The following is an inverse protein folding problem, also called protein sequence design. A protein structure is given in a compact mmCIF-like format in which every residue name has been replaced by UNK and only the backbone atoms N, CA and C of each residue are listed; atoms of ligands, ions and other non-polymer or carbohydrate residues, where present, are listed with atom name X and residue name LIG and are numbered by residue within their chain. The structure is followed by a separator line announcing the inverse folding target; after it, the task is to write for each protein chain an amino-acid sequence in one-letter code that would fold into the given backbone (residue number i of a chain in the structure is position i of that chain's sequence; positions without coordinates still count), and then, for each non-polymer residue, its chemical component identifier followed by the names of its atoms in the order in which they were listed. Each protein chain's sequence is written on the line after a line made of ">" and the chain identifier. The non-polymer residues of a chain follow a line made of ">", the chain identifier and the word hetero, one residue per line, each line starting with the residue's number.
data_IF_870229843535
#
_entry.id   IF_870229843535
#
_cell.length_a   1.000
_cell.length_b   1.000
_cell.length_c   1.000
_cell.angle_alpha   90.00
_cell.angle_beta   90.00
_cell.angle_gamma   90.00
#
_symmetry.space_group_name_H-M   'P 1'
#
loop_
_entity.id
_entity.type
_entity.pdbx_description
1 polymer ?
#
# COMPACT_ATOMS: atom_id res chain seq x y z
N UNK A 1 10.12 15.16 -21.05
CA UNK A 1 10.96 13.78 -19.81
C UNK A 1 11.96 14.37 -18.76
N UNK A 2 11.55 13.64 -17.52
CA UNK A 2 12.54 14.32 -16.50
C UNK A 2 13.26 13.34 -16.25
N UNK A 3 14.64 14.14 -16.14
CA UNK A 3 15.36 13.24 -15.67
C UNK A 3 15.63 13.15 -14.29
N UNK A 4 15.42 11.86 -14.16
CA UNK A 4 15.23 11.05 -12.34
C UNK A 4 16.51 11.78 -11.20
N UNK A 5 17.67 11.45 -12.03
CA UNK A 5 18.75 11.70 -11.20
C UNK A 5 18.58 13.56 -11.13
N UNK A 6 18.74 14.05 -12.30
CA UNK A 6 18.42 15.57 -12.25
C UNK A 6 17.90 15.99 -11.28
N UNK A 7 16.03 15.65 -11.29
CA UNK A 7 15.24 15.87 -10.50
C UNK A 7 15.80 15.71 -8.92
N UNK A 8 15.90 14.74 -8.62
CA UNK A 8 16.68 14.47 -7.53
C UNK A 8 17.53 15.46 -6.70
N UNK A 9 18.74 15.25 -7.68
CA UNK A 9 20.10 16.12 -7.21
C UNK A 9 19.32 17.92 -7.40
N UNK A 10 18.22 17.71 -7.69
CA UNK A 10 18.01 19.37 -7.79
C UNK A 10 16.81 19.38 -6.54
N UNK A 11 15.99 18.48 -5.83
CA UNK A 11 15.52 18.56 -4.85
C UNK A 11 16.63 19.16 -3.50
N UNK A 12 17.25 18.25 -3.42
CA UNK A 12 18.87 17.85 -2.59
C UNK A 12 19.42 19.92 -2.92
N UNK A 13 19.89 19.78 -3.66
CA UNK A 13 20.68 21.16 -3.83
C UNK A 13 19.70 22.23 -3.16
N UNK A 14 18.47 22.26 -3.07
CA UNK A 14 17.82 23.37 -2.30
C UNK A 14 17.22 22.61 -1.14
N UNK A 15 17.69 22.64 -0.47
CA UNK A 15 17.82 22.10 0.95
C UNK A 15 16.49 20.61 0.89
N UNK A 16 15.70 20.29 0.26
CA UNK A 16 14.98 19.27 0.13
C UNK A 16 15.36 17.90 0.27
N UNK A 17 16.53 17.73 1.28
CA UNK A 17 16.68 16.64 1.14
C UNK A 17 16.41 15.51 2.22
N UNK A 18 14.79 15.48 2.81
CA UNK A 18 14.13 14.45 4.04
C UNK A 18 12.99 14.30 3.00
N UNK A 19 13.26 12.82 2.79
CA UNK A 19 12.12 12.10 2.25
C UNK A 19 11.43 11.03 3.11
N UNK A 20 9.81 11.66 2.79
CA UNK A 20 8.65 9.76 3.71
C UNK A 20 8.01 10.18 2.83
N UNK A 21 7.61 8.34 2.67
CA UNK A 21 6.06 8.49 1.86
C UNK A 21 5.33 7.10 2.10
N UNK A 22 4.33 6.64 1.11
CA UNK A 22 4.41 5.26 0.74
C UNK A 22 4.75 5.74 -0.89
N UNK A 23 5.71 4.32 -1.30
CA UNK A 23 5.53 4.59 -2.67
C UNK A 23 4.63 3.97 -3.21
N UNK A 24 4.79 4.54 -5.05
CA UNK A 24 3.51 4.36 -5.80
C UNK A 24 4.51 4.41 -7.04
N UNK A 25 3.36 3.68 -8.22
CA UNK A 25 3.62 2.73 -8.95
C UNK A 25 3.87 4.39 -10.15
N UNK A 26 3.77 4.97 -10.19
CA UNK A 26 4.43 6.50 -11.17
C UNK A 26 5.35 7.02 -10.53
N UNK A 27 5.65 6.72 -9.47
CA UNK A 27 6.93 7.61 -8.59
C UNK A 27 7.88 6.40 -8.58
N UNK A 28 7.88 5.15 -9.14
CA UNK A 28 8.57 4.18 -9.03
C UNK A 28 10.28 4.59 -9.08
N UNK A 29 10.45 5.48 -10.17
CA UNK A 29 12.13 5.36 -10.92
C UNK A 29 12.26 6.59 -9.79
N UNK A 30 11.69 7.57 -9.45
CA UNK A 30 11.95 8.88 -8.27
C UNK A 30 12.43 8.20 -7.36
N UNK A 31 11.35 6.83 -6.61
CA UNK A 31 11.50 6.26 -5.35
C UNK A 31 12.24 5.38 -5.11
N UNK A 32 12.94 4.84 -6.60
CA UNK A 32 14.62 4.00 -6.70
C UNK A 32 15.93 5.11 -6.70
N UNK A 33 15.50 6.05 -6.87
CA UNK A 33 16.66 7.04 -6.82
C UNK A 33 16.70 7.70 -5.31
N UNK A 34 15.32 7.80 -4.81
CA UNK A 34 15.63 8.56 -3.76
C UNK A 34 16.44 7.37 -2.77
N UNK A 35 16.10 5.98 -2.40
CA UNK A 35 16.66 4.99 -1.97
C UNK A 35 17.98 4.48 -2.01
N UNK A 36 18.37 5.07 -2.98
CA UNK A 36 19.75 4.57 -3.68
C UNK A 36 20.99 5.68 -3.27
N UNK A 37 20.29 6.71 -3.04
CA UNK A 37 21.15 8.18 -3.04
C UNK A 37 20.67 8.58 -1.79
N UNK A 38 19.87 8.24 -0.96
CA UNK A 38 19.31 8.72 0.47
C UNK A 38 19.92 7.98 1.59
N UNK A 39 20.28 8.27 2.63
CA UNK A 39 20.71 7.88 3.82
C UNK A 39 19.25 7.37 5.34
N UNK A 40 19.56 6.52 5.33
CA UNK A 40 17.73 5.96 6.54
C UNK A 40 17.53 7.09 7.13
N UNK A 41 18.03 8.41 7.79
CA UNK A 41 17.22 9.46 8.17
C UNK A 41 17.29 10.39 7.54
N UNK A 42 17.24 10.30 6.10
CA UNK A 42 17.03 11.46 4.91
C UNK A 42 16.37 10.96 3.80
N UNK A 43 15.77 9.28 4.32
CA UNK A 43 14.42 8.34 3.78
C UNK A 43 14.09 7.69 3.79
N UNK A 44 12.70 8.13 4.58
CA UNK A 44 11.73 7.13 5.60
C UNK A 44 10.26 6.85 4.78
N UNK A 45 10.15 4.95 4.79
CA UNK A 45 8.86 5.04 4.14
C UNK A 45 8.29 4.67 4.95
N UNK A 46 7.13 5.47 5.52
CA UNK A 46 6.14 5.50 6.19
C UNK A 46 5.24 4.63 5.93
N UNK A 47 4.39 4.80 7.13
CA UNK A 47 3.41 3.26 7.46
C UNK A 47 2.02 3.93 6.24
N UNK A 48 1.33 4.94 6.89
CA UNK A 48 0.63 5.65 5.82
C UNK A 48 1.41 6.80 5.31
N UNK A 49 0.61 7.39 4.46
CA UNK A 49 1.02 9.45 4.24
C UNK A 49 0.38 9.75 5.04
N UNK A 50 -0.47 9.70 6.00
CA UNK A 50 -0.84 10.54 7.51
C UNK A 50 0.64 10.66 8.42
N UNK A 51 0.99 9.34 8.15
CA UNK A 51 2.32 9.50 8.77
C UNK A 51 3.29 10.27 8.41
N UNK A 52 3.28 10.15 6.94
CA UNK A 52 4.50 10.70 6.12
C UNK A 52 4.37 12.50 6.64
N UNK A 53 2.95 12.67 6.45
CA UNK A 53 2.79 14.20 7.17
C UNK A 53 3.14 14.57 8.18
N UNK A 54 3.09 13.15 9.28
CA UNK A 54 3.64 13.95 10.71
C UNK A 54 5.27 13.83 10.85
N UNK A 55 5.94 12.94 10.18
CA UNK A 55 7.74 12.85 10.02
C UNK A 55 8.12 14.13 9.46
N UNK A 56 7.17 14.72 7.89
CA UNK A 56 7.81 15.63 7.87
C UNK A 56 8.01 16.91 8.42
N UNK A 57 6.45 17.07 8.81
CA UNK A 57 6.52 18.21 10.41
C UNK A 57 7.33 17.93 11.14
N UNK A 58 7.78 16.88 11.81
CA UNK A 58 9.12 16.50 12.75
C UNK A 58 9.80 16.59 12.52
N UNK A 59 10.49 16.87 11.28
CA UNK A 59 11.39 17.01 10.78
C UNK A 59 11.96 18.69 10.49
N UNK A 60 10.86 19.37 10.14
CA UNK A 60 10.87 20.79 9.86
C UNK A 60 10.90 21.46 11.31
N UNK A 61 10.26 20.73 12.39
CA UNK A 61 10.16 21.51 13.84
C UNK A 61 11.57 21.14 14.43
N UNK A 62 12.12 20.00 14.06
CA UNK A 62 13.59 20.02 14.49
C UNK A 62 14.96 20.77 13.68
N UNK A 63 14.79 21.13 12.49
CA UNK A 63 15.90 21.28 11.44
C UNK A 63 15.07 22.50 10.71
N UNK A 64 14.14 23.52 10.81
CA UNK A 64 13.57 24.44 9.92
C UNK A 64 13.76 24.33 8.37
N UNK A 65 14.31 22.97 7.66
CA UNK A 65 13.99 22.77 6.68
C UNK A 65 12.64 21.96 6.31
N UNK A 66 12.64 22.03 4.94
CA UNK A 66 11.03 20.80 4.03
C UNK A 66 11.07 20.05 4.21
N UNK A 67 10.44 19.20 4.37
CA UNK A 67 9.95 17.79 4.43
C UNK A 67 9.45 17.60 2.74
N UNK A 68 9.89 16.57 2.27
CA UNK A 68 8.99 16.14 0.82
C UNK A 68 8.42 14.83 1.14
N UNK A 69 7.02 15.06 0.93
CA UNK A 69 6.22 13.40 1.03
C UNK A 69 5.63 13.23 -0.08
N UNK A 70 6.34 11.71 -0.52
CA UNK A 70 5.51 11.48 -2.07
C UNK A 70 4.53 10.17 -1.38
N UNK A 71 3.71 10.32 -2.26
CA UNK A 71 2.53 9.22 -2.26
C UNK A 71 1.89 9.33 -3.92
N UNK A 72 0.71 7.91 -3.74
CA UNK A 72 0.04 8.46 -4.62
C UNK A 72 -1.62 9.10 -4.53
N UNK A 73 -2.18 9.26 -5.22
CA UNK A 73 -3.22 10.71 -5.13
C UNK A 73 -4.49 9.76 -4.28
N UNK A 74 -4.24 8.29 -4.27
CA UNK A 74 -5.18 7.62 -3.72
C UNK A 74 -4.63 8.14 -2.22
N UNK A 75 -3.61 8.05 -2.11
CA UNK A 75 -3.34 8.79 -0.28
C UNK A 75 -3.55 9.89 -0.25
N UNK A 76 -4.26 10.62 -0.96
CA UNK A 76 -4.76 12.06 0.06
C UNK A 76 -5.81 11.99 0.87
N UNK A 77 -6.47 10.70 0.76
CA UNK A 77 -7.61 10.89 2.07
C UNK A 77 -7.23 10.62 3.02
N UNK A 78 -5.70 9.91 3.33
CA UNK A 78 -5.05 9.65 4.59
C UNK A 78 -4.96 11.15 4.77
N UNK A 79 -4.28 11.97 3.63
CA UNK A 79 -3.26 13.29 4.62
C UNK A 79 -4.17 14.50 4.79
N UNK A 80 -5.87 14.48 4.32
CA UNK A 80 -6.47 15.40 4.59
C UNK A 80 -6.65 15.95 6.29
N UNK A 81 -6.51 15.07 7.09
CA UNK A 81 -6.96 15.27 8.75
C UNK A 81 -5.31 16.41 9.19
N UNK A 82 -4.28 15.37 8.53
CA UNK A 82 -2.86 15.93 9.33
C UNK A 82 -2.17 17.15 8.40
N UNK A 83 -2.87 17.53 7.20
CA UNK A 83 -2.57 18.81 6.51
C UNK A 83 -3.70 19.78 7.37
N UNK A 84 -4.74 19.73 7.25
CA UNK A 84 -5.78 20.65 7.70
C UNK A 84 -5.74 20.80 9.27
N UNK A 85 -5.36 19.82 9.93
CA UNK A 85 -4.76 19.58 11.35
C UNK A 85 -3.93 19.95 12.08
N UNK A 86 -2.78 19.98 11.62
CA UNK A 86 -1.40 20.25 11.87
C UNK A 86 -0.87 21.69 10.85
N UNK A 87 -0.79 20.91 9.81
CA UNK A 87 0.38 22.03 8.89
C UNK A 87 -0.52 22.74 8.32
N UNK A 88 -1.88 23.36 8.15
CA UNK A 88 -2.55 24.42 7.86
C UNK A 88 -2.05 25.52 8.59
N UNK A 89 -1.60 27.30 7.86
CA UNK A 89 -1.70 28.04 8.50
C UNK A 89 -2.04 28.40 9.54
N UNK A 90 -3.42 27.95 9.76
CA UNK A 90 -4.64 28.65 10.71
C UNK A 90 -4.27 27.61 12.29
N UNK A 91 -3.41 26.52 11.94
CA UNK A 91 -2.87 25.76 12.84
C UNK A 91 -1.29 25.81 13.55
N UNK A 92 -0.73 25.14 12.60
CA UNK A 92 0.98 25.25 12.98
C UNK A 92 1.95 25.94 12.26
N UNK A 93 1.27 26.09 11.18
CA UNK A 93 1.94 26.48 9.52
C UNK A 93 3.36 25.85 9.03
N UNK A 94 3.11 24.63 9.11
CA UNK A 94 4.13 23.53 9.06
C UNK A 94 4.60 23.79 7.48
N UNK A 95 5.30 23.90 6.49
CA UNK A 95 5.39 24.19 4.95
C UNK A 95 6.10 22.55 4.71
N UNK A 96 6.02 22.23 3.91
CA UNK A 96 6.29 20.88 2.72
C UNK A 96 6.04 20.97 1.57
N UNK A 97 6.85 19.66 0.74
CA UNK A 97 6.55 19.67 -0.43
C UNK A 97 5.84 18.70 -0.53
N UNK A 98 4.72 18.25 -0.72
CA UNK A 98 3.86 16.87 -1.74
C UNK A 98 4.79 16.76 -2.87
N UNK A 99 4.85 15.37 -3.34
CA UNK A 99 4.74 15.06 -4.55
C UNK A 99 3.87 13.77 -4.54
N UNK A 100 2.98 13.82 -5.69
CA UNK A 100 1.78 13.41 -5.63
C UNK A 100 1.79 12.85 -7.32
N UNK A 101 1.83 11.40 -6.93
CA UNK A 101 1.24 10.22 -8.68
C UNK A 101 -0.45 10.64 -9.08
N UNK A 102 -0.48 11.20 -10.13
CA UNK A 102 -1.75 11.03 -10.45
C UNK A 102 -2.28 9.84 -11.58
N UNK A 103 -2.62 9.22 -10.63
CA UNK A 103 -3.40 7.88 -10.84
C UNK A 103 -4.64 8.17 -11.16
N UNK A 104 -5.12 7.71 -12.67
CA UNK A 104 -6.66 8.04 -12.77
C UNK A 104 -7.05 9.62 -13.53
N UNK A 105 -5.75 10.15 -14.21
CA UNK A 105 -5.77 11.09 -14.78
C UNK A 105 -7.15 11.29 -15.86
N UNK A 106 -7.84 12.47 -15.75
CA UNK A 106 -9.01 12.65 -16.69
C UNK A 106 -8.23 12.33 -18.53
N UNK A 107 -9.20 11.31 -19.25
CA UNK A 107 -8.53 11.08 -20.17
C UNK A 107 -7.84 10.18 -20.46
N UNK A 108 -7.00 9.66 -19.05
CA UNK A 108 -5.92 9.18 -19.59
C UNK A 108 -6.26 7.37 -18.68
N UNK A 109 -6.43 6.39 -19.37
CA UNK A 109 -6.63 5.10 -19.35
C UNK A 109 -5.68 4.47 -18.31
N UNK A 110 -6.77 4.29 -16.90
CA UNK A 110 -6.61 3.52 -15.87
C UNK A 110 -7.44 2.23 -15.20
N UNK A 111 -7.22 1.66 -14.24
CA UNK A 111 -7.85 0.66 -13.52
C UNK A 111 -8.98 1.69 -12.60
N UNK A 112 -10.32 0.74 -12.69
CA UNK A 112 -11.21 1.48 -12.27
C UNK A 112 -11.54 2.14 -10.59
N UNK A 113 -10.57 1.73 -9.87
CA UNK A 113 -10.55 2.16 -8.66
C UNK A 113 -10.06 3.57 -8.63
N UNK A 114 -8.91 4.09 -9.52
CA UNK A 114 -8.17 5.27 -10.04
C UNK A 114 -8.98 6.40 -10.38
N UNK A 115 -10.19 5.73 -11.35
CA UNK A 115 -10.97 6.75 -12.38
C UNK A 115 -11.51 8.00 -11.49
N UNK A 116 -11.89 7.39 -10.17
CA UNK A 116 -12.45 8.86 -9.68
C UNK A 116 -11.78 9.72 -8.80
N UNK A 117 -10.58 8.48 -7.90
CA UNK A 117 -9.64 9.50 -7.65
C UNK A 117 -8.66 10.59 -8.19
N UNK A 118 -8.57 10.23 -9.75
CA UNK A 118 -8.14 10.91 -10.74
C UNK A 118 -8.98 12.33 -10.90
N UNK A 119 -10.20 11.96 -10.88
CA UNK A 119 -10.96 12.92 -11.03
C UNK A 119 -11.16 14.97 -10.29
N UNK A 120 -10.94 14.06 -8.55
CA UNK A 120 -10.93 14.81 -7.37
C UNK A 120 -9.87 15.16 -6.99
N UNK A 121 -8.72 14.44 -7.48
CA UNK A 121 -7.23 14.76 -7.03
C UNK A 121 -6.84 16.67 -7.14
N UNK A 122 -6.70 17.20 -8.07
CA UNK A 122 -6.62 18.76 -8.00
C UNK A 122 -7.26 19.26 -6.87
N UNK A 123 -9.27 19.12 -7.42
CA UNK A 123 -10.39 19.83 -6.72
C UNK A 123 -9.85 19.50 -5.26
N UNK A 124 -9.40 17.94 -4.36
CA UNK A 124 -9.05 18.35 -3.58
C UNK A 124 -7.66 18.94 -2.76
N UNK A 125 -6.88 19.62 -3.47
CA UNK A 125 -5.67 20.23 -3.56
C UNK A 125 -6.43 22.08 -3.11
N UNK A 126 -7.40 21.87 -4.31
CA UNK A 126 -7.53 23.48 -4.16
C UNK A 126 -8.70 23.11 -2.90
N UNK A 127 -9.38 22.15 -2.46
CA UNK A 127 -10.21 22.59 -0.97
C UNK A 127 -9.53 22.63 -0.12
N UNK A 128 -8.53 22.06 0.43
CA UNK A 128 -7.48 22.24 1.15
C UNK A 128 -6.25 23.64 0.96
N UNK A 129 -6.89 24.10 0.09
CA UNK A 129 -5.96 25.91 0.02
C UNK A 129 -4.42 25.56 -0.72
N UNK A 130 -3.97 24.42 -1.29
CA UNK A 130 -2.53 24.02 -1.52
C UNK A 130 -2.47 24.45 -2.83
N UNK A 131 -1.24 25.04 -3.02
CA UNK A 131 -0.99 25.53 -4.53
C UNK A 131 -0.48 24.11 -4.99
N UNK A 132 -0.64 24.15 -6.16
CA UNK A 132 -0.12 22.64 -7.03
C UNK A 132 0.80 23.28 -8.24
N UNK A 133 1.68 22.77 -8.91
CA UNK A 133 1.82 22.70 -10.52
C UNK A 133 2.28 20.95 -10.30
N UNK A 134 1.53 21.06 -12.07
CA UNK A 134 1.89 19.96 -12.72
C UNK A 134 3.10 19.46 -13.30
N UNK A 135 3.65 18.46 -12.88
CA UNK A 135 5.16 18.33 -13.08
C UNK A 135 5.83 18.22 -15.17
N UNK A 136 6.27 19.27 -15.38
CA UNK A 136 6.50 19.47 -17.12
C UNK A 136 8.34 19.35 -17.11
N UNK A 137 8.47 19.18 -18.29
CA UNK A 137 10.11 19.38 -18.91
C UNK A 137 10.15 20.87 -18.53
N UNK A 138 11.26 21.09 -18.34
CA UNK A 138 11.44 22.76 -17.11
C UNK A 138 10.99 23.06 -16.04
N UNK A 139 11.15 21.93 -15.00
CA UNK A 139 10.16 21.79 -14.15
C UNK A 139 11.15 22.98 -12.73
N UNK A 140 12.35 23.46 -13.04
CA UNK A 140 12.83 24.18 -12.42
C UNK A 140 12.39 25.71 -11.30
N UNK A 141 11.50 26.38 -12.55
CA UNK A 141 11.07 27.58 -12.38
C UNK A 141 9.79 26.79 -11.64
N UNK A 142 8.57 26.02 -11.47
CA UNK A 142 7.74 25.69 -11.05
C UNK A 142 8.05 24.94 -9.84
N UNK A 143 9.11 24.81 -9.50
CA UNK A 143 9.41 23.89 -7.98
C UNK A 143 9.96 25.19 -7.01
N UNK A 144 10.98 26.39 -7.66
CA UNK A 144 11.21 27.37 -7.23
C UNK A 144 10.12 28.34 -6.57
N UNK A 145 9.28 28.22 -7.59
CA UNK A 145 8.22 29.12 -7.41
C UNK A 145 7.46 28.66 -6.07
N UNK A 146 6.90 27.10 -5.99
CA UNK A 146 6.01 26.34 -5.21
C UNK A 146 7.21 26.64 -3.72
N UNK A 147 8.50 26.31 -3.09
CA UNK A 147 9.31 26.26 -2.64
C UNK A 147 9.54 27.29 -2.08
N UNK A 148 9.54 28.52 -2.82
CA UNK A 148 9.71 30.21 -2.39
C UNK A 148 8.39 30.89 -1.71
N UNK A 149 7.03 29.81 -2.25
CA UNK A 149 5.70 29.81 -1.60
C UNK A 149 5.52 29.00 -0.46
N UNK A 150 5.76 27.88 -0.75
CA UNK A 150 5.89 26.83 1.01
C UNK A 150 7.07 27.70 1.97
N UNK A 151 7.80 28.26 1.87
CA UNK A 151 8.75 28.91 2.94
C UNK A 151 8.09 30.39 2.96
N UNK A 152 7.69 31.14 2.36
CA UNK A 152 7.21 32.54 2.35
C UNK A 152 6.27 32.54 2.79
N UNK A 153 4.88 31.79 2.89
CA UNK A 153 3.54 31.56 3.60
C UNK A 153 3.46 30.52 4.84
N UNK A 154 4.70 29.91 4.58
CA UNK A 154 4.37 28.72 5.57
C UNK A 154 3.56 27.88 5.84
N UNK A 155 3.29 27.48 4.53
CA UNK A 155 2.04 26.58 3.61
C UNK A 155 2.73 24.86 3.13
N UNK A 156 1.97 23.84 3.30
CA UNK A 156 1.80 22.92 1.82
C UNK A 156 2.06 23.04 0.95
N UNK A 157 2.89 23.03 -0.07
CA UNK A 157 2.42 22.83 -1.36
C UNK A 157 2.93 21.60 -2.05
N UNK A 158 1.70 21.24 -3.42
CA UNK A 158 1.99 20.05 -4.10
C UNK A 158 2.77 20.25 -5.39
N UNK A 159 3.45 19.11 -6.05
CA UNK A 159 3.99 19.12 -7.25
C UNK A 159 3.13 17.66 -7.78
N UNK A 160 2.23 17.52 -9.06
CA UNK A 160 1.57 16.43 -9.48
C UNK A 160 2.25 15.83 -10.56
N UNK A 161 2.67 14.70 -10.42
CA UNK A 161 3.32 13.59 -11.25
C UNK A 161 2.34 12.63 -12.35
N UNK A 162 2.35 13.19 -13.34
CA UNK A 162 1.84 12.51 -15.01
C UNK A 162 2.59 10.96 -14.77
N UNK A 163 1.70 10.10 -15.27
CA UNK A 163 2.20 8.90 -16.17
C UNK A 163 3.25 8.88 -16.76
N UNK A 164 4.70 8.57 -16.69
CA UNK A 164 5.70 8.10 -17.50
C UNK A 164 6.52 9.49 -17.54
N UNK A 165 6.46 10.82 -16.57
CA UNK A 165 7.37 11.71 -17.05
C UNK A 165 8.44 11.32 -16.74
N UNK A 166 9.22 10.57 -15.72
CA UNK A 166 10.56 10.38 -15.10
C UNK A 166 11.11 9.16 -16.21
N UNK A 167 12.32 9.89 -16.49
CA UNK A 167 12.75 8.57 -17.07
C UNK A 167 13.08 7.25 -16.13
N UNK A 168 13.29 6.48 -17.16
CA UNK A 168 13.84 5.17 -16.31
C UNK A 168 15.01 5.22 -15.59
N UNK A 169 14.97 5.09 -14.08
CA UNK A 169 16.44 4.68 -13.13
C UNK A 169 16.67 3.33 -13.39
N UNK A 170 17.67 3.02 -13.25
CA UNK A 170 18.31 1.56 -12.51
C UNK A 170 19.11 1.59 -11.70
N UNK A 171 18.48 0.91 -10.75
CA UNK A 171 18.65 0.59 -9.25
C UNK A 171 19.66 0.14 -8.64
N UNK A 172 20.72 1.17 -7.91
CA UNK A 172 22.27 0.26 -8.15
C UNK A 172 22.47 -1.01 -7.00
N UNK A 173 21.84 -0.74 -6.19
CA UNK A 173 21.09 -2.02 -4.87
C UNK A 173 20.03 -2.34 -5.37
N UNK A 174 20.36 -4.10 -5.85
CA UNK A 174 19.08 -5.08 -6.45
C UNK A 174 18.90 -6.28 -5.10
N UNK A 175 19.36 -6.19 -4.07
CA UNK A 175 19.86 -7.16 -2.97
C UNK A 175 18.37 -6.98 -2.57
N UNK A 176 17.35 -8.40 -2.49
CA UNK A 176 16.17 -8.90 -2.43
C UNK A 176 16.13 -9.53 -1.28
N UNK A 177 15.27 -8.93 0.10
CA UNK A 177 15.14 -9.62 1.15
C UNK A 177 14.54 -10.94 0.72
N UNK A 178 15.15 -12.24 1.43
CA UNK A 178 14.47 -13.89 1.02
C UNK A 178 13.88 -13.97 2.62
N UNK A 179 12.42 -14.46 2.44
CA UNK A 179 11.97 -14.59 3.90
C UNK A 179 11.37 -15.75 3.76
N UNK A 180 11.29 -16.66 2.51
CA UNK A 180 10.89 -18.21 2.07
C UNK A 180 11.15 -18.58 0.90
N UNK A 181 10.68 -19.79 1.16
CA UNK A 181 11.27 -20.94 -0.37
C UNK A 181 10.52 -20.51 -1.41
N UNK A 182 8.95 -20.17 -0.91
CA UNK A 182 7.70 -20.47 -2.21
C UNK A 182 8.02 -18.93 -2.76
N UNK A 183 7.17 -18.46 -4.11
CA UNK A 183 6.66 -17.27 -4.61
C UNK A 183 5.16 -17.51 -4.00
N UNK A 184 4.76 -16.00 -3.96
CA UNK A 184 3.45 -16.17 -3.13
C UNK A 184 2.08 -16.69 -3.91
N UNK A 185 2.25 -16.84 -5.21
CA UNK A 185 1.54 -17.70 -6.34
C UNK A 185 1.65 -18.97 -5.48
N UNK A 186 2.66 -19.76 -5.55
CA UNK A 186 2.76 -21.16 -5.06
C UNK A 186 2.33 -21.18 -3.95
N UNK A 187 1.99 -20.20 -2.80
CA UNK A 187 1.81 -20.67 -1.70
C UNK A 187 0.28 -20.36 -1.67
N UNK A 188 -0.20 -19.43 -2.28
CA UNK A 188 -1.82 -19.53 -2.37
C UNK A 188 -2.04 -20.19 -3.03
N UNK A 189 -2.14 -21.04 -4.20
CA UNK A 189 -2.16 -22.30 -4.79
C UNK A 189 -2.61 -23.24 -3.89
N UNK A 190 -1.46 -23.78 -2.99
CA UNK A 190 -1.70 -24.34 -1.64
C UNK A 190 -3.01 -24.18 -0.95
N UNK A 191 -2.84 -23.14 -0.40
CA UNK A 191 -4.17 -22.01 0.69
C UNK A 191 -5.12 -22.44 -0.15
N UNK A 192 -4.98 -22.25 -1.14
CA UNK A 192 -6.71 -21.93 -2.12
C UNK A 192 -6.98 -23.31 -2.36
N UNK A 193 -6.15 -24.28 -2.66
CA UNK A 193 -6.86 -25.85 -2.56
C UNK A 193 -6.87 -26.46 -1.39
N UNK A 194 -7.08 -25.98 -0.35
CA UNK A 194 -6.45 -26.64 1.11
C UNK A 194 -8.05 -26.15 1.68
N UNK A 195 -7.98 -24.58 1.44
CA UNK A 195 -9.66 -24.01 2.29
C UNK A 195 -10.77 -24.30 1.14
N UNK A 196 -10.65 -24.75 -0.29
CA UNK A 196 -12.00 -25.28 -1.19
C UNK A 196 -12.67 -23.78 -1.09
N UNK A 197 -13.88 -23.96 -1.21
CA UNK A 197 -14.87 -23.50 -1.45
C UNK A 197 -15.16 -22.51 0.20
N UNK A 198 -14.46 -22.02 1.12
CA UNK A 198 -14.33 -21.03 2.07
C UNK A 198 -14.11 -19.91 1.41
N UNK A 199 -14.68 -18.57 2.58
CA UNK A 199 -14.92 -17.21 1.82
C UNK A 199 -13.35 -16.63 1.86
N UNK A 200 -13.21 -15.94 0.86
CA UNK A 200 -12.26 -15.02 0.66
C UNK A 200 -11.91 -13.65 0.80
N UNK A 201 -11.82 -12.83 1.86
CA UNK A 201 -11.04 -11.44 0.90
C UNK A 201 -9.78 -11.38 1.08
N UNK A 202 -9.51 -11.09 -0.07
CA UNK A 202 -7.59 -10.79 -0.46
C UNK A 202 -7.64 -9.09 -0.65
N UNK A 203 -6.30 -8.83 0.01
CA UNK A 203 -5.55 -7.46 -0.57
C UNK A 203 -5.44 -6.88 -1.82
N UNK A 204 -5.18 -5.61 -2.42
CA UNK A 204 -5.28 -5.38 -3.54
C UNK A 204 -3.82 -5.53 -3.87
N UNK A 205 -3.93 -5.51 -5.45
CA UNK A 205 -3.06 -5.60 -6.03
C UNK A 205 -2.41 -7.40 -6.80
N UNK A 206 -1.25 -7.52 -6.97
CA UNK A 206 -1.14 -9.02 -7.41
C UNK A 206 -1.60 -9.86 -6.93
N UNK A 207 -1.71 -10.01 -5.55
CA UNK A 207 -2.18 -11.49 -4.20
C UNK A 207 -3.69 -11.75 -5.41
N UNK A 208 -4.49 -10.72 -5.31
CA UNK A 208 -5.76 -10.87 -6.15
C UNK A 208 -5.84 -11.22 -7.02
N UNK A 209 -5.19 -10.61 -7.91
CA UNK A 209 -4.85 -11.07 -9.66
C UNK A 209 -4.12 -12.38 -9.95
N UNK A 210 -3.51 -13.19 -8.44
CA UNK A 210 -2.86 -14.55 -8.59
C UNK A 210 -4.02 -15.20 -8.08
N UNK A 211 -5.12 -15.16 -7.13
CA UNK A 211 -5.95 -15.46 -6.85
C UNK A 211 -7.15 -15.91 -7.80
N UNK A 212 -7.40 -14.62 -8.78
CA UNK A 212 -8.20 -14.85 -9.63
C UNK A 212 -7.78 -15.66 -10.82
N UNK A 213 -6.75 -16.12 -11.08
CA UNK A 213 -6.11 -16.82 -12.37
C UNK A 213 -6.23 -18.13 -11.75
N UNK A 214 -5.18 -18.55 -10.64
CA UNK A 214 -5.30 -19.74 -9.82
C UNK A 214 -7.14 -20.45 -9.95
N UNK A 215 -7.85 -19.62 -9.10
CA UNK A 215 -9.27 -20.21 -9.65
C UNK A 215 -9.52 -20.28 -11.23
N UNK A 216 -9.41 -19.80 -11.87
CA UNK A 216 -9.06 -19.67 -13.60
C UNK A 216 -8.82 -20.92 -13.85
N UNK A 217 -7.80 -21.22 -13.25
CA UNK A 217 -6.40 -22.55 -13.80
C UNK A 217 -7.21 -24.19 -13.17
N UNK A 218 -8.30 -23.85 -12.39
CA UNK A 218 -8.61 -25.29 -11.80
C UNK A 218 -10.24 -25.48 -12.51
N UNK A 219 -10.68 -24.14 -12.81
CA UNK A 219 -12.28 -24.35 -13.47
C UNK A 219 -13.00 -23.97 -12.21
N UNK A 220 -12.46 -23.08 -11.17
CA UNK A 220 -13.55 -22.54 -9.74
C UNK A 220 -13.86 -21.56 -10.39
N UNK A 221 -14.94 -21.60 -10.04
CA UNK A 221 -15.83 -20.28 -9.80
C UNK A 221 -15.41 -19.16 -8.64
N UNK A 222 -15.49 -17.85 -9.59
CA UNK A 222 -15.05 -16.38 -8.43
C UNK A 222 -16.33 -16.13 -6.89
N UNK A 223 -17.48 -16.86 -6.67
CA UNK A 223 -18.21 -16.03 -6.02
C UNK A 223 -18.01 -16.76 -4.32
N UNK A 224 -16.98 -17.04 -4.37
CA UNK A 224 -16.10 -17.22 -2.99
C UNK A 224 -15.09 -16.14 -2.83
N UNK A 225 -14.63 -15.53 -3.45
CA UNK A 225 -13.46 -14.73 -3.57
C UNK A 225 -13.73 -13.33 -3.75
N UNK A 226 -14.00 -12.46 -2.57
CA UNK A 226 -13.94 -10.51 -2.89
C UNK A 226 -12.63 -10.18 -3.00
N UNK A 227 -12.13 -9.60 -4.24
CA UNK A 227 -10.74 -9.38 -4.57
C UNK A 227 -10.70 -7.98 -4.34
N UNK A 228 -10.35 -6.97 -3.67
CA UNK A 228 -10.47 -5.72 -3.30
C UNK A 228 -9.10 -5.78 -4.67
N UNK A 229 -9.59 -4.12 -5.16
CA UNK A 229 -8.80 -3.68 -6.27
C UNK A 229 -8.01 -2.48 -5.40
N UNK A 230 -8.47 -1.87 -4.41
CA UNK A 230 -8.04 -0.65 -3.81
C UNK A 230 -8.22 -0.70 -2.38
N UNK A 231 -8.08 0.41 -1.56
CA UNK A 231 -8.31 0.01 -0.12
C UNK A 231 -7.38 -0.39 0.59
N UNK A 232 -6.26 -0.22 0.24
CA UNK A 232 -4.53 -0.64 0.56
C UNK A 232 -4.75 -0.42 2.38
N UNK A 233 -4.68 -1.85 2.76
CA UNK A 233 -4.80 -1.79 4.41
C UNK A 233 -6.06 -1.84 5.30
N UNK A 234 -6.99 -1.86 4.49
CA UNK A 234 -8.34 -2.41 5.10
C UNK A 234 -8.64 -3.70 4.85
N UNK A 235 -7.86 -4.62 4.24
CA UNK A 235 -8.78 -6.27 3.77
C UNK A 235 -9.18 -6.64 5.56
N UNK A 236 -7.99 -6.49 6.58
CA UNK A 236 -8.49 -7.15 7.69
C UNK A 236 -10.32 -6.42 8.22
N UNK A 237 -10.46 -4.72 7.89
CA UNK A 237 -11.19 -4.25 8.54
C UNK A 237 -12.81 -4.81 7.76
N UNK A 238 -12.54 -5.37 6.00
CA UNK A 238 -13.46 -5.81 5.49
C UNK A 238 -13.91 -7.20 5.66
N UNK A 239 -12.81 -8.26 5.74
CA UNK A 239 -12.53 -9.71 6.05
C UNK A 239 -13.67 -9.73 7.88
N UNK A 240 -13.07 -8.63 8.84
CA UNK A 240 -13.77 -8.55 9.91
C UNK A 240 -15.26 -8.26 9.83
N UNK A 241 -15.83 -7.25 8.89
CA UNK A 241 -17.30 -7.40 8.45
C UNK A 241 -17.93 -8.61 7.56
N UNK A 242 -17.00 -8.89 7.03
CA UNK A 242 -17.56 -9.91 6.08
C UNK A 242 -18.34 -11.43 7.23
N UNK A 243 -17.12 -11.76 7.92
CA UNK A 243 -17.13 -12.56 9.39
C UNK A 243 -18.42 -12.24 10.25
N UNK A 244 -18.26 -11.12 10.40
CA UNK A 244 -19.84 -10.84 11.63
C UNK A 244 -21.66 -10.86 10.59
N UNK A 245 -20.80 -11.54 9.47
CA UNK A 245 -22.76 -11.69 8.55
C UNK A 245 -22.53 -12.93 8.47
N UNK A 246 -21.73 -13.90 9.08
CA UNK A 246 -21.95 -15.38 8.64
C UNK A 246 -21.21 -16.34 9.21
N UNK A 247 -21.72 -17.85 9.25
CA UNK A 247 -20.78 -18.43 9.90
C UNK A 247 -19.64 -19.25 8.78
N UNK A 248 -19.61 -18.84 7.71
CA UNK A 248 -18.77 -19.89 7.09
C UNK A 248 -17.35 -19.25 7.56
N UNK A 249 -16.41 -19.98 7.18
CA UNK A 249 -15.33 -19.66 7.31
C UNK A 249 -14.50 -18.39 6.53
N UNK A 250 -14.05 -17.25 6.92
CA UNK A 250 -13.42 -16.09 6.47
C UNK A 250 -12.20 -15.88 6.33
N UNK A 251 -11.45 -16.42 4.78
CA UNK A 251 -9.57 -16.03 5.18
C UNK A 251 -9.67 -14.61 4.56
N UNK A 252 -9.03 -13.80 5.30
CA UNK A 252 -8.47 -12.29 4.92
C UNK A 252 -6.80 -12.74 4.78
N UNK A 253 -6.28 -12.43 3.31
CA UNK A 253 -5.45 -12.66 2.85
C UNK A 253 -4.64 -11.50 2.97
N UNK A 254 -3.93 -11.28 3.32
CA UNK A 254 -3.30 -9.87 3.63
C UNK A 254 -1.60 -9.70 3.23
N UNK A 255 -1.06 -8.86 2.96
CA UNK A 255 0.18 -8.32 2.23
C UNK A 255 0.61 -7.62 3.57
N UNK A 256 2.10 -7.78 3.64
CA UNK A 256 2.91 -6.99 4.86
C UNK A 256 2.76 -5.45 4.76
N UNK A 257 2.92 -4.50 3.53
CA UNK A 257 2.64 -3.42 3.38
C UNK A 257 1.49 -3.18 3.83
N UNK A 258 0.01 -3.74 3.28
CA UNK A 258 -0.94 -3.74 3.85
C UNK A 258 -1.47 -3.88 5.23
N UNK A 259 -0.71 -4.48 6.05
CA UNK A 259 -0.81 -5.11 7.34
C UNK A 259 -0.30 -3.85 7.81
N UNK A 260 0.84 -3.47 7.99
CA UNK A 260 1.96 -2.50 8.53
C UNK A 260 0.78 -0.78 8.06
N UNK A 261 0.44 -0.61 7.11
CA UNK A 261 0.00 0.79 6.87
C UNK A 261 -1.83 0.87 7.45
N UNK A 262 -2.19 -0.09 8.41
CA UNK A 262 -3.32 0.44 9.09
C UNK A 262 -3.33 -1.22 9.92
N UNK A 263 -2.64 -0.79 10.76
CA UNK A 263 -2.13 -2.28 11.91
C UNK A 263 -2.92 -2.14 13.32
N UNK A 264 -3.28 -0.30 13.36
CA UNK A 264 -4.26 -0.47 14.73
C UNK A 264 -5.80 -1.43 14.47
N UNK A 265 -6.11 -1.64 13.24
CA UNK A 265 -7.44 -2.58 12.77
C UNK A 265 -7.35 -3.82 13.02
N UNK A 266 -5.92 -4.08 13.39
CA UNK A 266 -5.68 -5.63 13.76
C UNK A 266 -6.09 -6.01 15.59
N UNK A 267 -6.16 -4.57 16.02
CA UNK A 267 -6.51 -5.29 17.11
C UNK A 267 -7.75 -4.91 17.71
N UNK A 268 -8.67 -4.17 16.80
CA UNK A 268 -10.14 -4.07 16.49
C UNK A 268 -10.62 -5.55 16.04
N UNK A 269 -9.71 -6.08 15.28
CA UNK A 269 -10.32 -7.37 14.94
C UNK A 269 -10.10 -8.26 15.23
N UNK A 270 -8.85 -8.67 16.19
CA UNK A 270 -8.50 -9.47 17.32
C UNK A 270 -9.20 -9.69 18.68
N UNK A 271 -10.14 -8.16 18.80
CA UNK A 271 -10.89 -8.74 19.69
C UNK A 271 -12.48 -8.62 19.23
N UNK A 272 -12.82 -8.76 17.93
CA UNK A 272 -14.26 -8.71 18.05
C UNK A 272 -14.55 -9.76 16.53
N UNK A 273 -13.52 -10.17 15.75
CA UNK A 273 -13.67 -11.70 15.25
C UNK A 273 -14.04 -12.61 15.95
N UNK A 274 -15.00 -13.43 15.25
CA UNK A 274 -15.35 -15.24 15.93
C UNK A 274 -14.25 -15.85 15.54
N UNK A 275 -14.38 -17.56 15.70
CA UNK A 275 -13.92 -18.52 15.47
C UNK A 275 -13.85 -18.67 13.74
N UNK A 276 -14.65 -17.93 12.97
CA UNK A 276 -14.33 -18.10 11.55
C UNK A 276 -13.93 -17.18 10.98
N UNK A 277 -12.89 -16.21 11.77
CA UNK A 277 -12.54 -15.48 11.09
C UNK A 277 -10.49 -15.97 11.00
N UNK A 278 -9.95 -16.10 9.60
CA UNK A 278 -8.89 -16.66 9.20
C UNK A 278 -7.78 -15.66 8.90
N UNK A 279 -7.14 -15.24 9.25
CA UNK A 279 -5.66 -14.09 8.83
C UNK A 279 -4.79 -14.34 8.26
N UNK A 280 -4.45 -14.20 6.95
CA UNK A 280 -2.57 -14.79 6.26
C UNK A 280 -2.24 -13.83 5.92
N UNK A 281 -0.72 -13.27 6.30
CA UNK A 281 -0.33 -12.12 6.30
C UNK A 281 0.97 -12.74 5.40
N UNK A 282 0.59 -12.84 4.05
CA UNK A 282 1.74 -13.22 3.04
C UNK A 282 3.07 -11.83 3.56
N UNK A 283 4.25 -12.46 3.77
CA UNK A 283 5.70 -11.43 4.05
C UNK A 283 6.28 -11.91 3.36
N UNK A 284 6.92 -10.55 2.16
CA UNK A 284 7.85 -11.03 1.28
C UNK A 284 8.80 -9.71 1.79
N UNK A 285 8.52 -9.17 2.47
CA UNK A 285 9.59 -7.82 2.97
C UNK A 285 9.23 -6.71 1.67
N UNK A 286 8.51 -6.49 0.96
CA UNK A 286 8.28 -5.54 0.16
C UNK A 286 6.70 -5.19 -0.44
N UNK A 287 6.85 -3.84 -0.84
CA UNK A 287 5.72 -3.19 -1.58
C UNK A 287 6.06 -3.72 -3.18
N UNK A 288 6.05 -4.73 -3.35
CA UNK A 288 6.07 -5.19 -4.58
C UNK A 288 5.25 -5.03 -5.65
N UNK A 289 4.28 -4.33 -5.22
CA UNK A 289 3.59 -3.85 -6.77
C UNK A 289 3.46 -2.63 -7.42
N UNK A 290 4.58 -1.85 -6.39
CA UNK A 290 4.87 -0.57 -6.05
C UNK A 290 6.61 -0.26 -6.96
N UNK A 291 7.16 -1.27 -7.30
CA UNK A 291 8.59 -1.07 -7.48
C UNK A 291 9.36 -1.86 -6.71
N UNK A 292 9.00 -2.68 -5.30
CA UNK A 292 9.83 -3.58 -5.00
C UNK A 292 10.15 -2.64 -3.61
N UNK A 293 9.92 -1.43 -3.20
CA UNK A 293 10.71 -0.96 -2.17
C UNK A 293 10.43 -1.80 -0.68
N UNK A 294 11.35 -1.73 0.09
CA UNK A 294 11.12 -2.34 1.57
C UNK A 294 10.20 -2.32 2.25
N UNK A 295 9.72 -2.93 2.61
CA UNK A 295 8.48 -2.75 4.07
C UNK A 295 9.61 -3.26 5.20
N UNK A 296 9.17 -2.86 6.42
CA UNK A 296 9.36 -2.93 7.83
C UNK A 296 9.41 -4.40 8.70
N UNK A 297 8.83 -5.14 7.71
CA UNK A 297 8.21 -6.54 7.88
C UNK A 297 9.21 -7.31 8.41
N UNK A 298 10.84 -6.85 8.10
CA UNK A 298 11.23 -7.94 8.48
C UNK A 298 12.12 -7.84 9.54
N UNK A 299 11.77 -6.27 10.58
CA UNK A 299 12.62 -6.11 11.46
C UNK A 299 11.44 -5.64 12.87
N UNK A 300 10.32 -6.72 12.43
CA UNK A 300 9.21 -6.11 13.23
C UNK A 300 8.86 -7.62 14.00
N UNK A 301 8.07 -8.01 14.99
CA UNK A 301 7.47 -9.50 15.60
C UNK A 301 6.35 -9.25 15.30
N UNK A 302 6.07 -9.84 13.90
CA UNK A 302 4.16 -9.70 13.67
C UNK A 302 3.93 -10.53 14.32
N UNK A 303 4.38 -11.86 15.20
CA UNK A 303 3.77 -13.19 15.76
C UNK A 303 3.46 -12.35 16.99
N UNK A 304 4.39 -11.81 17.70
CA UNK A 304 4.44 -10.88 19.07
C UNK A 304 2.84 -9.60 19.06
N UNK A 305 2.76 -9.08 18.25
CA UNK A 305 1.92 -8.00 17.75
C UNK A 305 0.28 -8.65 17.36
N UNK A 306 0.47 -9.83 16.34
CA UNK A 306 -0.47 -10.41 16.46
C UNK A 306 -1.19 -10.67 17.83
N UNK A 307 -0.50 -11.60 18.39
CA UNK A 307 -0.87 -11.91 19.60
C UNK A 307 -1.61 -10.86 20.74
N UNK A 308 -0.57 -10.04 20.81
CA UNK A 308 -1.60 -8.32 21.92
C UNK A 308 -2.23 -8.13 21.26
N UNK A 309 -2.32 -8.13 19.75
CA UNK A 309 -3.77 -7.68 19.44
C UNK A 309 -5.22 -8.94 19.93
N UNK A 310 -4.83 -10.35 20.19
CA UNK A 310 -5.97 -10.98 20.56
C UNK A 310 -6.06 -12.49 19.43
N UNK A 311 -5.28 -12.36 18.98
CA UNK A 311 -5.16 -13.32 18.04
C UNK A 311 -4.15 -14.74 18.81
N UNK A 312 -4.64 -15.78 19.65
CA UNK A 312 -3.83 -16.34 20.64
C UNK A 312 -3.06 -17.79 19.69
N UNK A 313 -4.12 -17.87 18.54
CA UNK A 313 -2.89 -18.82 17.81
C UNK A 313 -2.75 -18.20 16.42
N UNK A 314 -1.21 -18.26 17.00
CA UNK A 314 -0.39 -17.67 15.35
C UNK A 314 0.52 -18.62 15.14
N UNK A 315 0.43 -19.14 13.38
CA UNK A 315 1.03 -20.26 12.91
C UNK A 315 1.63 -19.43 11.79
N UNK A 316 3.63 -19.99 11.72
CA UNK A 316 4.15 -19.37 10.62
C UNK A 316 4.83 -20.44 9.55
N UNK A 317 4.99 -20.33 8.30
CA UNK A 317 5.26 -21.25 7.40
C UNK A 317 5.80 -20.97 6.51
N UNK A 318 7.33 -21.27 5.85
CA UNK A 318 7.87 -21.17 4.84
C UNK A 318 8.00 -22.04 3.99
N UNK A 319 7.49 -23.01 4.18
CA UNK A 319 7.49 -24.24 3.25
C UNK A 319 5.96 -24.78 2.96
N UNK A 320 5.92 -25.83 1.61
CA UNK A 320 4.69 -26.08 1.68
C UNK A 320 3.96 -27.02 2.28
N UNK A 321 4.93 -27.92 3.22
CA UNK A 321 4.43 -28.86 4.24
C UNK A 321 4.18 -27.94 5.45
N UNK A 322 4.35 -27.16 5.71
CA UNK A 322 4.56 -25.56 7.02
C UNK A 322 3.13 -25.02 6.52
N UNK A 323 2.53 -24.72 5.47
CA UNK A 323 1.63 -24.19 4.85
C UNK A 323 0.29 -25.17 4.97
N UNK A 324 0.23 -26.28 4.39
CA UNK A 324 -0.49 -27.79 4.66
C UNK A 324 -1.35 -27.69 5.91
N UNK A 325 0.30 -27.75 7.26
CA UNK A 325 -0.67 -28.32 8.28
C UNK A 325 -0.82 -26.53 8.95
N UNK A 326 -0.21 -25.60 8.72
CA UNK A 326 -0.70 -24.71 9.24
C UNK A 326 -2.29 -24.01 8.83
N UNK A 327 -2.78 -24.25 7.83
CA UNK A 327 -3.63 -24.31 7.04
C UNK A 327 -5.08 -25.20 7.77
N UNK A 328 -4.60 -27.14 7.65
CA UNK A 328 -5.52 -27.93 8.30
C UNK A 328 -5.67 -27.87 9.59
N UNK A 329 -4.83 -26.77 10.50
CA UNK A 329 -4.66 -26.80 11.83
C UNK A 329 -5.62 -25.60 11.78
N UNK A 330 -5.47 -24.13 11.24
CA UNK A 330 -6.73 -23.01 11.12
C UNK A 330 -8.13 -23.83 11.01
N UNK A 331 -7.72 -24.52 10.16
CA UNK A 331 -9.60 -25.01 9.39
C UNK A 331 -10.43 -25.71 10.91
N UNK A 332 -9.70 -26.15 11.79
CA UNK A 332 -9.98 -27.11 12.78
C UNK A 332 -10.36 -26.00 14.52
N UNK A 333 -9.45 -24.83 14.43
CA UNK A 333 -9.20 -23.87 15.34
C UNK A 333 -10.27 -22.65 15.16
N UNK A 334 -10.03 -22.08 16.38
CA UNK A 334 -11.44 -20.83 16.11
C UNK A 334 -10.55 -19.23 15.37
N UNK A 335 -11.02 -18.45 16.17
CA UNK A 335 -10.25 -17.09 15.09
C UNK A 335 -8.47 -17.77 15.49
N UNK A 336 -7.68 -17.35 14.28
CA UNK A 336 -6.53 -17.80 13.70
C UNK A 336 -5.72 -16.94 13.09
N UNK A 337 -4.42 -16.72 12.84
CA UNK A 337 -3.35 -16.14 12.27
C UNK A 337 -2.35 -17.00 11.41
N UNK A 338 -1.75 -17.09 10.40
CA UNK A 338 -1.16 -17.65 9.88
C UNK A 338 0.43 -16.59 9.14
N UNK A 339 1.25 -16.17 9.72
CA UNK A 339 2.63 -15.70 8.66
C UNK A 339 3.41 -16.48 8.02
N UNK A 340 2.74 -16.11 6.55
CA UNK A 340 3.16 -17.16 5.40
C UNK A 340 4.51 -16.34 4.91
N UNK A 341 5.80 -16.77 5.17
CA UNK A 341 6.80 -15.99 4.55
C UNK A 341 7.19 -16.59 3.02
N UNK A 342 7.15 -15.85 2.03
CA UNK A 342 7.52 -15.79 0.26
C UNK A 342 8.70 -14.98 0.47
N UNK A 343 9.04 -15.54 -1.15
CA UNK A 343 10.44 -14.51 -1.98
C UNK A 343 9.18 -13.46 -2.55
N UNK A 344 10.16 -12.73 -3.01
CA UNK A 344 9.81 -11.39 -3.99
C UNK A 344 9.90 -11.92 -5.26
N UNK A 345 8.82 -11.44 -6.01
CA UNK A 345 8.61 -11.97 -7.38
C UNK A 345 7.35 -12.97 -7.51
N UNK A 346 6.56 -12.01 -9.02
CA UNK A 346 5.84 -12.44 -10.04
C UNK A 346 6.28 -12.89 -10.99
N UNK A 347 4.92 -13.74 -11.70
CA UNK A 347 5.12 -13.95 -13.11
C UNK A 347 5.01 -12.84 -13.62
N UNK A 348 5.52 -12.25 -15.12
CA UNK A 348 5.55 -10.91 -15.85
C UNK A 348 3.93 -11.15 -16.66
N UNK A 349 3.65 -12.41 -17.26
CA UNK A 349 2.59 -12.54 -17.71
C UNK A 349 0.97 -12.64 -16.53
N UNK A 350 1.43 -12.00 -15.76
CA UNK A 350 -0.05 -12.21 -14.62
C UNK A 350 -1.17 -10.82 -15.01
N UNK A 351 -2.24 -11.54 -15.48
CA UNK A 351 -3.27 -11.20 -16.17
C UNK A 351 -3.78 -10.29 -14.73
N UNK A 352 -4.75 -9.70 -15.07
CA UNK A 352 -6.30 -9.01 -14.11
C UNK A 352 -7.56 -9.82 -14.74
N UNK A 353 -8.33 -9.69 -13.80
CA UNK A 353 -9.34 -10.50 -13.37
C UNK A 353 -10.44 -9.65 -14.32
N UNK A 354 -11.08 -10.95 -15.22
CA UNK A 354 -11.91 -10.09 -15.91
C UNK A 354 -13.26 -9.77 -15.90
N UNK A 355 -13.60 -10.22 -14.99
CA UNK A 355 -14.62 -9.35 -14.09
C UNK A 355 -14.56 -8.08 -13.58
N UNK A 356 -16.30 -7.46 -13.71
CA UNK A 356 -15.99 -6.09 -13.43
C UNK A 356 -15.72 -6.09 -11.47
N UNK A 357 -15.33 -5.39 -10.88
CA UNK A 357 -15.39 -5.06 -9.34
C UNK A 357 -16.97 -5.35 -8.85
N UNK A 358 -18.08 -4.69 -9.53
CA UNK A 358 -19.45 -4.75 -9.22
C UNK A 358 -20.20 -6.20 -9.46
N UNK A 359 -19.41 -7.08 -10.56
CA UNK A 359 -19.71 -8.18 -10.70
C UNK A 359 -19.17 -8.97 -9.44
N UNK A 360 -17.66 -9.30 -9.28
CA UNK A 360 -17.12 -9.28 -7.93
C UNK A 360 -18.06 -9.40 -6.86
N UNK A 361 -18.09 -8.44 -6.70
CA UNK A 361 -19.16 -8.05 -5.47
C UNK A 361 -20.59 -8.64 -5.16
N UNK A 362 -21.42 -8.79 -6.46
CA UNK A 362 -22.50 -9.48 -6.39
C UNK A 362 -22.24 -10.69 -6.10
N UNK A 363 -21.33 -11.52 -7.06
CA UNK A 363 -21.14 -12.97 -7.13
C UNK A 363 -20.76 -13.67 -5.52
N UNK A 364 -20.05 -12.33 -5.05
CA UNK A 364 -19.64 -12.54 -3.60
C UNK A 364 -20.78 -12.48 -2.43
N UNK A 365 -21.87 -11.60 -2.43
CA UNK A 365 -22.67 -11.51 -2.03
C UNK A 365 -23.71 -12.21 -2.13
N UNK A 366 -24.06 -12.69 -3.41
CA UNK A 366 -25.24 -14.06 -3.65
C UNK A 366 -24.66 -15.40 -3.01
N UNK A 367 -23.03 -15.67 -3.24
CA UNK A 367 -23.31 -16.55 -2.20
C UNK A 367 -22.49 -17.12 -0.80
N UNK A 368 -22.23 -15.76 -0.21
CA UNK A 368 -22.44 -15.88 1.17
C UNK A 368 -23.71 -15.83 2.08
N UNK A 369 -24.95 -15.74 1.63
CA UNK A 369 -26.04 -15.49 1.77
C UNK A 369 -26.86 -16.71 1.60
N UNK A 370 -26.35 -17.54 0.79
CA UNK A 370 -26.44 -19.32 0.91
C UNK A 370 -26.53 -19.74 1.99
#
# INVERSE_FOLDING_TARGET
>A
MVDTISFYDYLVNHDLDFFTGVPDSLLKELCACIKDKSDRKHNIIAANEGNAVGLAAGYHLSTGKLGVVYMQNSGEGNVVNPLLSLADPKVYSIPMLLIIGWRGEPGVHDEPQHVKQGEVTLKLLEAMDIEYRILSDGFESDLDSLVSMAKKDSKPVALVIRKGIFSKYSPINKEKTVMGELLREEALDIILNEIGSDMVVSTTGKESREIFELREKYGQGHEHDFLTVGSMGHTSSIALGVSLGTDKNVWCLDGDGSFIMHMGGLAIAGQNAGGNFKYVINNNAAHESVGGQPTVSDKIDIKAILKACGFSLVYEAKTKEEIKNAISNMKKDGKSALILYTKQGSRDDLGRPTTTPIQNKESFMGEIRK
#
